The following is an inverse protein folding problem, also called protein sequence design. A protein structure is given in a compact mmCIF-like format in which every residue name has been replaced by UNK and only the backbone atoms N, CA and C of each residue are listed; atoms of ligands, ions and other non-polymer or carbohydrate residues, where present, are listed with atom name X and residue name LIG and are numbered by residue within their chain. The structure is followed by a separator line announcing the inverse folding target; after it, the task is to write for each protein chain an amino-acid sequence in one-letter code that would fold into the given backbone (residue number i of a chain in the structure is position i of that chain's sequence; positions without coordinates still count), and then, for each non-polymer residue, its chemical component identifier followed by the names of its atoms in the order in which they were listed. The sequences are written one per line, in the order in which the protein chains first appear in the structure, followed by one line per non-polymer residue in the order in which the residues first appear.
data_IF_758509840030
#
_entry.id   IF_758509840030
#
_cell.length_a   1.000
_cell.length_b   1.000
_cell.length_c   1.000
_cell.angle_alpha   90.00
_cell.angle_beta   90.00
_cell.angle_gamma   90.00
#
_symmetry.space_group_name_H-M   'P 1'
#
loop_
_entity.id
_entity.type
_entity.pdbx_description
1 polymer ?
#
# COMPACT_ATOMS: atom_id res chain seq x y z
N UNK A 1 -8.29 12.99 2.67
CA UNK A 1 -7.79 14.84 3.40
C UNK A 1 -6.81 14.13 4.30
N UNK A 2 -5.49 14.43 4.08
CA UNK A 2 -4.35 14.18 5.07
C UNK A 2 -3.77 15.44 5.70
N UNK A 3 -3.09 15.33 7.07
CA UNK A 3 -2.32 16.57 7.53
C UNK A 3 -0.94 16.57 7.22
N UNK A 4 -0.55 17.35 6.15
CA UNK A 4 1.29 17.61 5.72
C UNK A 4 1.86 18.18 7.33
N UNK A 5 2.91 17.85 7.26
CA UNK A 5 4.33 18.27 8.20
C UNK A 5 5.45 19.04 7.43
N UNK A 6 5.84 20.00 7.21
CA UNK A 6 6.82 20.35 6.60
C UNK A 6 8.28 20.24 8.01
N UNK A 7 8.93 19.59 7.17
CA UNK A 7 10.17 19.74 8.28
C UNK A 7 11.56 19.79 7.63
N UNK A 8 12.54 21.00 8.01
CA UNK A 8 13.34 21.59 7.28
C UNK A 8 14.71 20.05 8.00
N UNK A 9 15.80 20.03 6.99
CA UNK A 9 16.66 19.25 7.22
C UNK A 9 16.90 17.89 7.24
N UNK A 10 15.63 17.36 6.48
CA UNK A 10 15.77 15.43 7.06
C UNK A 10 15.41 15.23 4.99
N UNK A 11 16.00 14.10 4.49
CA UNK A 11 15.72 13.93 3.65
C UNK A 11 14.41 12.27 3.60
N UNK A 12 13.98 11.92 2.24
CA UNK A 12 13.54 10.89 2.11
C UNK A 12 14.25 9.97 2.54
N UNK A 13 13.90 9.03 3.25
CA UNK A 13 13.91 7.73 4.02
C UNK A 13 14.34 7.99 5.52
N UNK A 14 14.40 8.60 5.65
CA UNK A 14 15.14 9.24 7.42
C UNK A 14 14.02 8.97 8.28
N UNK A 15 14.72 8.46 9.40
CA UNK A 15 13.60 7.77 10.48
C UNK A 15 13.90 8.98 11.73
N UNK A 16 12.78 9.72 11.66
CA UNK A 16 13.41 11.01 13.05
C UNK A 16 12.59 11.40 13.95
N UNK A 17 12.90 11.53 14.82
CA UNK A 17 11.68 11.82 16.36
C UNK A 17 11.54 13.15 15.88
N UNK A 18 10.23 14.26 15.82
CA UNK A 18 9.99 15.14 15.46
C UNK A 18 9.30 15.93 16.51
N UNK A 19 9.61 17.32 17.01
CA UNK A 19 8.64 18.08 17.68
C UNK A 19 7.61 19.21 17.04
N UNK A 20 6.16 18.68 16.49
CA UNK A 20 5.24 20.04 16.50
C UNK A 20 5.78 21.18 17.08
N UNK A 21 5.85 22.04 16.13
CA UNK A 21 5.89 23.86 16.82
C UNK A 21 4.55 24.17 16.43
N UNK A 22 4.03 24.37 15.14
CA UNK A 22 2.68 25.01 15.17
C UNK A 22 2.11 24.26 14.15
N UNK A 23 0.75 24.24 14.47
CA UNK A 23 -0.36 23.08 13.55
C UNK A 23 -1.31 24.43 12.94
N UNK A 24 -1.18 24.26 11.76
CA UNK A 24 -2.42 25.25 10.78
C UNK A 24 -3.71 24.01 10.40
N UNK A 25 -5.05 24.85 9.89
CA UNK A 25 -6.26 24.11 9.37
C UNK A 25 -5.73 22.63 8.41
N UNK A 26 -4.48 22.77 7.84
CA UNK A 26 -4.11 21.45 6.95
C UNK A 26 -2.94 20.77 6.51
N UNK A 27 -1.87 21.98 7.55
CA UNK A 27 -0.39 21.52 7.76
C UNK A 27 0.17 22.28 8.80
N UNK A 28 1.57 21.30 9.10
CA UNK A 28 1.63 21.78 10.28
C UNK A 28 3.68 21.85 10.14
N UNK A 29 4.35 22.77 10.85
CA UNK A 29 5.89 22.36 11.06
C UNK A 29 6.07 21.99 12.36
N UNK A 30 7.40 21.47 12.01
CA UNK A 30 7.89 20.69 13.19
C UNK A 30 9.35 20.79 12.93
N UNK A 31 10.28 20.53 14.28
CA UNK A 31 11.77 20.41 14.40
C UNK A 31 12.07 18.42 14.61
N UNK A 32 13.53 18.83 13.68
CA UNK A 32 14.07 16.98 14.20
C UNK A 32 14.37 17.46 15.65
N UNK A 33 13.94 16.26 16.95
CA UNK A 33 14.69 15.83 18.37
C UNK A 33 16.09 15.36 18.13
N UNK A 34 15.75 14.70 17.37
CA UNK A 34 16.91 12.83 17.33
C UNK A 34 16.35 12.27 16.02
N UNK A 35 17.83 11.57 15.42
CA UNK A 35 17.26 10.99 14.56
C UNK A 35 17.55 9.32 15.07
N UNK A 36 16.90 8.39 14.16
CA UNK A 36 16.09 6.86 14.38
C UNK A 36 16.60 5.98 13.73
N UNK A 37 17.16 4.93 14.21
CA UNK A 37 17.04 3.71 13.20
C UNK A 37 16.11 3.74 12.29
N UNK A 38 16.13 3.24 11.24
CA UNK A 38 15.01 2.72 10.65
C UNK A 38 14.35 1.05 10.92
N UNK A 39 13.55 0.65 11.57
CA UNK A 39 13.04 0.18 12.43
C UNK A 39 13.04 -1.05 11.51
N UNK A 40 13.64 -2.50 11.97
CA UNK A 40 13.55 -3.35 10.86
C UNK A 40 12.25 -4.03 11.47
N UNK A 41 11.77 -3.64 9.95
CA UNK A 41 10.03 -5.00 9.98
C UNK A 41 10.44 -6.22 9.85
N UNK A 42 10.92 -6.79 11.14
CA UNK A 42 10.65 -8.04 11.41
C UNK A 42 9.29 -8.56 10.17
N UNK A 43 9.88 -9.42 9.60
CA UNK A 43 8.82 -10.17 8.56
C UNK A 43 7.76 -11.19 9.64
N UNK A 44 6.70 -10.70 10.00
CA UNK A 44 5.73 -11.95 10.95
C UNK A 44 5.23 -12.63 10.08
N UNK A 45 5.73 -13.12 8.48
CA UNK A 45 5.37 -13.55 7.48
C UNK A 45 6.14 -14.90 6.88
N UNK A 46 6.70 -15.32 7.87
CA UNK A 46 7.95 -16.53 7.71
C UNK A 46 7.80 -17.71 7.48
N UNK A 47 6.41 -17.55 7.94
CA UNK A 47 5.65 -19.36 7.92
C UNK A 47 4.72 -19.76 6.93
N UNK A 48 4.83 -19.12 5.52
CA UNK A 48 4.04 -20.43 4.53
C UNK A 48 5.57 -20.82 4.28
N UNK A 49 5.31 -22.28 4.12
CA UNK A 49 5.75 -23.01 3.87
C UNK A 49 5.49 -23.45 2.55
N UNK A 50 6.23 -23.49 1.11
CA UNK A 50 5.44 -23.82 -0.25
C UNK A 50 5.14 -25.02 -0.22
N UNK A 51 5.60 -25.27 0.68
CA UNK A 51 4.80 -27.13 0.44
C UNK A 51 3.13 -27.64 0.79
N UNK A 52 2.44 -26.65 1.72
CA UNK A 52 1.42 -26.40 1.84
C UNK A 52 0.28 -25.87 0.90
N UNK A 53 0.71 -25.49 -0.13
CA UNK A 53 -0.11 -25.23 -1.27
C UNK A 53 -0.42 -26.66 -2.04
N UNK A 54 -1.71 -27.23 -1.66
CA UNK A 54 -2.19 -28.77 -2.00
C UNK A 54 -2.94 -27.70 -3.20
N UNK A 55 -2.48 -28.43 -4.53
CA UNK A 55 -2.64 -28.19 -5.65
C UNK A 55 -4.44 -28.58 -5.80
N UNK A 56 -5.18 -27.70 -5.70
CA UNK A 56 -5.93 -27.88 -6.05
C UNK A 56 -6.34 -28.04 -7.46
N UNK A 57 -7.19 -28.80 -8.16
CA UNK A 57 -7.18 -29.13 -9.49
C UNK A 57 -8.14 -27.73 -10.07
N UNK A 58 -7.36 -27.20 -10.87
CA UNK A 58 -8.01 -25.82 -11.27
C UNK A 58 -9.84 -26.40 -12.19
N UNK A 59 -10.98 -25.49 -11.59
CA UNK A 59 -12.13 -26.25 -12.69
C UNK A 59 -11.64 -25.68 -13.68
N UNK A 60 -11.86 -26.58 -15.11
CA UNK A 60 -11.81 -26.19 -16.35
C UNK A 60 -13.17 -25.41 -16.49
N UNK A 61 -12.72 -24.26 -16.76
CA UNK A 61 -13.95 -23.22 -16.97
C UNK A 61 -13.84 -23.20 -18.30
N UNK A 62 -15.00 -24.13 -19.03
CA UNK A 62 -15.07 -23.96 -20.31
C UNK A 62 -15.56 -22.70 -20.21
N UNK A 63 -15.32 -21.90 -20.96
CA UNK A 63 -16.07 -20.25 -21.23
C UNK A 63 -16.68 -20.87 -22.62
N UNK A 64 -18.18 -21.55 -22.65
CA UNK A 64 -19.00 -21.09 -24.02
C UNK A 64 -18.79 -19.82 -24.29
N UNK A 65 -17.92 -19.50 -25.13
CA UNK A 65 -17.62 -18.12 -26.20
C UNK A 65 -19.43 -17.66 -26.76
N UNK A 66 -20.23 -17.36 -26.39
CA UNK A 66 -21.63 -16.93 -26.66
C UNK A 66 -21.80 -15.27 -26.84
N UNK A 67 -20.48 -14.75 -27.82
CA UNK A 67 -20.47 -14.04 -28.73
C UNK A 67 -21.93 -13.97 -29.91
N UNK A 68 -23.08 -13.68 -29.41
CA UNK A 68 -23.80 -13.14 -29.88
C UNK A 68 -24.35 -12.09 -29.42
N UNK A 69 -23.36 -11.01 -30.04
CA UNK A 69 -23.55 -9.52 -29.78
C UNK A 69 -23.69 -9.22 -31.29
N UNK A 70 -24.70 -9.17 -32.20
CA UNK A 70 -24.84 -8.63 -33.49
C UNK A 70 -26.04 -9.91 -34.12
N UNK A 71 -27.24 -9.87 -33.88
CA UNK A 71 -28.32 -9.80 -34.53
C UNK A 71 -28.98 -8.42 -34.86
N UNK A 72 -29.16 -8.20 -35.86
CA UNK A 72 -29.66 -7.21 -36.60
C UNK A 72 -31.09 -6.68 -36.27
N UNK A 73 -32.00 -6.27 -35.45
CA UNK A 73 -33.62 -5.79 -35.28
C UNK A 73 -33.91 -4.31 -35.86
N UNK A 74 -33.39 -4.12 -37.56
CA UNK A 74 -34.46 -3.93 -37.86
C UNK A 74 -35.86 -3.58 -37.87
N UNK A 75 -36.26 -2.76 -37.34
CA UNK A 75 -37.84 -2.55 -37.03
C UNK A 75 -38.35 -1.12 -36.25
#
# INVERSE_FOLDING_TARGET
RGFVLFIPGVKKGDYVKIRITKVLKSVGFAEVVGKLERPQRSKRFETVNPDEVEEEPEPESHYEDTEDFGEDEEE
#
